data_IF_936307689651
#
_entry.id   IF_936307689651
#
_cell.length_a   1.000
_cell.length_b   1.000
_cell.length_c   1.000
_cell.angle_alpha   90.00
_cell.angle_beta   90.00
_cell.angle_gamma   90.00
#
_symmetry.space_group_name_H-M   'P 1'
#
loop_
_entity.id
_entity.type
_entity.pdbx_description
1 polymer ?
#
# COMPACT_ATOMS: atom_id res chain seq x y z
N UNK A 1 20.72 -8.17 -11.04
CA UNK A 1 20.33 -7.93 -9.21
C UNK A 1 19.86 -8.76 -8.87
N UNK A 2 19.58 -9.89 -7.86
CA UNK A 2 18.75 -10.58 -7.97
C UNK A 2 18.36 -10.43 -6.41
N UNK A 3 18.05 -9.66 -5.90
CA UNK A 3 17.12 -8.71 -4.70
C UNK A 3 15.48 -8.62 -5.08
N UNK A 4 14.92 -9.68 -4.46
CA UNK A 4 13.40 -9.12 -5.10
C UNK A 4 13.06 -7.88 -4.22
N UNK A 5 12.29 -6.86 -4.87
CA UNK A 5 11.89 -5.53 -4.24
C UNK A 5 10.91 -5.64 -3.21
N UNK A 6 10.42 -6.48 -3.02
CA UNK A 6 9.39 -7.32 -2.12
C UNK A 6 10.57 -7.26 -0.50
N UNK A 7 11.79 -7.57 -0.71
CA UNK A 7 12.16 -7.87 0.60
C UNK A 7 12.95 -6.49 1.69
N UNK A 8 12.23 -6.76 2.92
CA UNK A 8 12.38 -5.42 3.56
C UNK A 8 12.38 -6.50 5.31
N UNK A 9 13.02 -5.72 6.17
CA UNK A 9 13.29 -6.54 7.36
C UNK A 9 11.65 -6.16 8.13
N UNK A 10 10.84 -7.09 8.10
CA UNK A 10 9.29 -6.64 8.72
C UNK A 10 9.56 -5.99 10.19
N UNK A 11 8.17 -5.54 10.34
CA UNK A 11 8.42 -4.85 11.84
C UNK A 11 7.01 -4.33 11.76
N UNK A 12 6.40 -3.77 13.00
CA UNK A 12 4.97 -3.23 13.12
C UNK A 12 5.12 -1.28 12.90
N UNK A 13 4.30 -1.14 12.70
CA UNK A 13 4.38 0.90 12.86
C UNK A 13 4.80 1.10 13.80
N UNK A 14 4.84 2.33 14.21
CA UNK A 14 5.26 3.02 15.01
C UNK A 14 3.88 4.35 14.33
N UNK A 15 3.82 4.58 15.78
CA UNK A 15 2.88 5.34 16.14
C UNK A 15 2.90 7.15 15.46
N UNK A 16 2.46 7.98 15.35
CA UNK A 16 2.63 9.02 14.80
C UNK A 16 1.75 10.34 15.37
N UNK A 17 2.32 11.40 14.81
CA UNK A 17 1.95 12.92 15.80
C UNK A 17 0.39 13.67 15.14
N UNK A 18 -0.20 14.30 15.53
CA UNK A 18 -0.82 14.61 14.37
C UNK A 18 -0.45 15.10 13.45
N UNK A 19 0.61 15.60 12.96
CA UNK A 19 1.16 16.96 11.70
C UNK A 19 0.90 15.53 11.07
N UNK A 20 0.92 14.54 11.18
CA UNK A 20 0.65 13.69 9.99
C UNK A 20 -0.50 13.47 9.53
N UNK A 21 -1.00 13.82 8.06
CA UNK A 21 -2.59 13.19 7.98
C UNK A 21 -3.12 11.94 7.41
N UNK A 22 -4.44 11.79 8.02
CA UNK A 22 -5.02 10.67 9.08
C UNK A 22 -4.92 9.72 7.96
N UNK A 23 -5.38 9.96 6.69
CA UNK A 23 -4.67 8.62 5.65
C UNK A 23 -3.23 7.78 5.40
N UNK A 24 -2.43 8.26 6.41
CA UNK A 24 -0.93 7.99 6.60
C UNK A 24 -1.02 7.63 7.44
N UNK A 25 -1.70 8.14 8.62
CA UNK A 25 -1.31 7.65 9.90
C UNK A 25 -1.61 5.65 9.76
N UNK A 26 -0.88 4.94 11.20
CA UNK A 26 -1.05 3.60 10.64
C UNK A 26 -2.46 2.88 11.29
N UNK A 27 -2.47 2.25 10.99
CA UNK A 27 -4.31 1.68 11.27
C UNK A 27 -3.89 0.93 12.62
N UNK A 28 -4.84 0.15 13.31
CA UNK A 28 -5.03 -0.72 14.54
C UNK A 28 -4.08 -1.91 14.05
N UNK A 29 -4.28 -2.70 13.01
CA UNK A 29 -4.02 -2.94 11.89
C UNK A 29 -2.20 -3.49 12.25
N UNK A 30 -1.64 -2.51 11.17
CA UNK A 30 -0.34 -1.77 11.35
C UNK A 30 0.18 -1.79 12.57
N UNK A 31 -0.43 -1.60 13.61
CA UNK A 31 0.12 -0.82 14.76
C UNK A 31 0.15 -2.64 15.62
N UNK A 32 -0.86 -3.93 15.78
CA UNK A 32 -0.60 -4.86 16.00
C UNK A 32 0.17 -5.67 15.39
N UNK A 33 0.20 -5.85 13.98
CA UNK A 33 0.71 -7.07 13.12
C UNK A 33 2.53 -6.96 12.63
N UNK A 34 3.32 -7.96 12.58
CA UNK A 34 4.60 -7.33 11.91
C UNK A 34 4.45 -7.52 10.38
N UNK A 35 4.49 -6.74 9.65
CA UNK A 35 4.27 -6.84 8.42
C UNK A 35 5.75 -6.45 7.29
N UNK A 36 6.00 -6.18 6.03
CA UNK A 36 6.82 -5.66 5.38
C UNK A 36 6.54 -3.99 5.52
N UNK A 37 7.13 -3.21 5.55
CA UNK A 37 7.01 -1.45 6.50
C UNK A 37 7.09 -1.22 4.60
N UNK A 38 6.84 -1.56 3.34
CA UNK A 38 6.71 -0.83 2.33
C UNK A 38 5.22 -0.68 2.00
N UNK A 39 4.16 -1.40 2.36
CA UNK A 39 2.93 -1.28 2.62
C UNK A 39 2.71 0.12 3.42
N UNK A 40 3.25 0.61 4.43
CA UNK A 40 2.63 1.79 4.78
C UNK A 40 2.74 3.13 3.82
N UNK A 41 3.42 2.80 3.08
CA UNK A 41 3.68 3.91 2.42
C UNK A 41 2.28 4.27 0.95
N UNK A 42 1.54 3.34 0.92
CA UNK A 42 0.49 3.53 0.40
C UNK A 42 -0.69 4.71 1.32
N UNK A 43 -1.43 5.85 0.94
CA UNK A 43 -2.20 6.34 1.18
C UNK A 43 -3.73 5.98 1.14
N UNK A 44 -3.85 4.47 1.50
CA UNK A 44 -4.78 3.90 1.48
C UNK A 44 -5.20 2.43 2.57
N UNK A 45 -6.24 2.97 3.77
CA UNK A 45 -5.64 2.43 4.72
C UNK A 45 -6.42 0.89 4.78
N UNK A 46 -7.41 0.82 4.13
CA UNK A 46 -8.55 -0.41 3.54
C UNK A 46 -7.09 -1.36 2.64
N UNK A 47 -6.67 -0.74 2.26
CA UNK A 47 -5.67 -1.35 0.72
C UNK A 47 -4.51 -1.85 2.20
N UNK A 48 -4.16 -1.20 2.82
CA UNK A 48 -2.65 -1.36 3.90
C UNK A 48 -3.47 -3.12 4.50
N UNK A 49 -4.53 -3.02 5.27
CA UNK A 49 -5.19 -3.64 6.02
C UNK A 49 -5.22 -5.11 5.48
N UNK A 50 -5.72 -4.74 4.21
CA UNK A 50 -6.10 -6.12 3.48
C UNK A 50 -5.15 -6.88 3.12
N UNK A 51 -4.17 -5.71 2.16
CA UNK A 51 -2.06 -6.88 2.21
C UNK A 51 -2.16 -7.46 3.78
N UNK A 52 -1.90 -6.80 4.30
CA UNK A 52 -1.59 -7.42 5.19
C UNK A 52 -2.24 -8.72 6.13
N UNK A 53 -3.31 -8.48 5.89
CA UNK A 53 -4.35 -9.97 5.88
C UNK A 53 -3.98 -10.74 4.83
N UNK A 54 -3.84 -10.57 3.82
CA UNK A 54 -3.57 -11.50 2.65
C UNK A 54 -2.39 -11.95 2.23
N UNK A 55 -1.17 -11.17 3.24
CA UNK A 55 0.45 -11.78 2.65
C UNK A 55 0.81 -12.94 2.54
N UNK A 56 0.01 -14.44 3.09
CA UNK A 56 0.07 -15.42 2.96
C UNK A 56 -0.32 -15.76 1.59
N UNK A 57 -1.36 -15.17 1.33
CA UNK A 57 -2.24 -15.40 -0.32
C UNK A 57 -1.36 -14.98 -1.09
N UNK A 58 -1.59 -14.14 -1.12
CA UNK A 58 -1.04 -12.58 -2.28
C UNK A 58 0.50 -13.25 -2.74
N UNK A 59 1.24 -12.51 -4.16
CA UNK A 59 2.82 -12.90 -4.11
C UNK A 59 2.89 -11.31 -4.44
N UNK A 60 3.90 -11.02 -3.01
CA UNK A 60 3.67 -9.53 -2.83
C UNK A 60 4.98 -9.40 -4.46
N UNK A 61 6.01 -9.82 -4.82
CA UNK A 61 6.95 -9.95 -5.67
C UNK A 61 5.87 -9.24 -6.99
N UNK A 62 4.87 -10.63 -7.52
CA UNK A 62 4.27 -10.21 -8.25
C UNK A 62 3.39 -8.29 -8.47
N UNK A 63 2.74 -8.26 -7.02
CA UNK A 63 2.37 -7.10 -6.85
C UNK A 63 2.94 -6.12 -7.40
N UNK A 64 4.27 -5.83 -7.09
CA UNK A 64 5.20 -4.92 -7.05
C UNK A 64 5.88 -4.70 -8.60
N UNK A 65 5.78 -5.67 -9.07
CA UNK A 65 6.00 -6.10 -10.60
C UNK A 65 4.72 -5.32 -11.38
N UNK A 66 3.82 -5.33 -10.99
CA UNK A 66 2.29 -4.86 -11.56
C UNK A 66 2.53 -3.51 -11.04
N UNK A 67 2.94 -2.99 -10.08
CA UNK A 67 2.73 -1.54 -9.52
C UNK A 67 3.65 -1.11 -10.46
N UNK A 68 4.51 -1.17 -10.52
CA UNK A 68 6.12 -0.65 -11.40
C UNK A 68 5.79 -1.16 -12.95
N UNK A 69 5.28 -1.84 -13.67
CA UNK A 69 5.30 -2.23 -15.08
C UNK A 69 3.47 -2.09 -15.64
N UNK A 70 2.63 -1.68 -15.05
CA UNK A 70 1.14 -1.79 -15.38
C UNK A 70 1.19 0.01 -15.24
N UNK A 71 0.07 0.40 -15.82
CA UNK A 71 -0.62 1.79 -15.60
C UNK A 71 -0.92 1.73 -13.80
N UNK A 72 -0.67 1.52 -12.86
CA UNK A 72 -0.91 1.44 -11.71
C UNK A 72 -1.85 2.52 -10.62
N UNK A 73 -1.18 3.74 -10.56
CA UNK A 73 -1.94 4.91 -9.57
C UNK A 73 -0.85 6.04 -11.03
N UNK A 74 -2.46 6.82 -11.01
CA UNK A 74 -2.28 8.05 -11.54
C UNK A 74 -2.97 9.53 -10.10
N UNK A 75 -1.92 10.36 -10.40
CA UNK A 75 -2.40 11.16 -8.89
C UNK A 75 -3.09 12.44 -9.51
N UNK A 76 -4.40 12.93 -9.34
CA UNK A 76 -4.69 14.57 -9.72
C UNK A 76 -3.57 15.40 -9.78
N UNK A 77 -3.51 16.20 -10.98
CA UNK A 77 -2.29 17.33 -11.22
C UNK A 77 -2.87 18.38 -9.92
N UNK A 78 -1.40 18.51 -9.20
CA UNK A 78 -1.76 19.22 -7.56
C UNK A 78 -2.26 19.30 -6.64
N UNK A 79 -2.57 17.71 -6.54
CA UNK A 79 -3.64 17.33 -5.35
C UNK A 79 -2.48 16.40 -4.43
N UNK A 80 -3.18 16.50 -2.97
CA UNK A 80 -2.10 15.61 -2.16
C UNK A 80 -2.05 14.32 -2.46
N UNK A 81 -0.41 13.93 -2.62
CA UNK A 81 -0.38 12.59 -2.70
C UNK A 81 -0.62 11.85 -1.50
N UNK A 82 -1.20 12.19 -0.40
CA UNK A 82 -1.55 11.35 0.89
C UNK A 82 -3.03 11.73 1.38
N UNK A 83 -4.05 11.99 0.02
CA UNK A 83 -5.37 12.10 -0.36
C UNK A 83 -5.65 10.61 -1.33
N UNK A 84 -6.35 10.02 -0.39
CA UNK A 84 -7.27 8.80 -1.10
C UNK A 84 -7.78 8.98 -2.41
N UNK A 85 -8.46 9.99 -1.95
CA UNK A 85 -9.49 10.31 -2.93
C UNK A 85 -9.00 10.91 -4.52
N UNK A 86 -7.78 11.83 -4.34
CA UNK A 86 -7.06 12.32 -5.37
C UNK A 86 -6.76 11.13 -6.04
N UNK A 87 -6.68 9.80 -5.98
CA UNK A 87 -5.47 8.46 -7.13
C UNK A 87 -6.60 8.24 -7.43
N UNK A 88 -6.40 8.12 -9.00
CA UNK A 88 -7.17 7.09 -9.54
C UNK A 88 -6.40 5.60 -10.38
N UNK A 89 -7.13 4.30 -9.95
CA UNK A 89 -6.36 3.42 -10.32
C UNK A 89 -6.45 2.73 -11.85
N UNK A 90 -5.29 2.54 -12.42
CA UNK A 90 -5.75 2.14 -13.61
C UNK A 90 -6.50 0.83 -14.04
N UNK A 91 -6.71 0.85 -15.16
CA UNK A 91 -8.02 -0.53 -15.22
C UNK A 91 -7.23 -1.55 -15.11
N UNK A 92 -5.68 -1.81 -15.69
CA UNK A 92 -5.42 -3.55 -15.65
C UNK A 92 -4.83 -3.44 -13.92
N UNK A 93 -4.84 -2.55 -13.48
CA UNK A 93 -4.21 -3.19 -12.21
C UNK A 93 -5.05 -3.32 -11.42
N UNK A 94 -6.11 -2.05 -11.55
CA UNK A 94 -7.73 -2.67 -10.76
C UNK A 94 -8.50 -3.95 -11.30
N UNK A 95 -8.35 -4.41 -12.14
CA UNK A 95 -8.86 -5.78 -11.97
C UNK A 95 -7.99 -6.75 -11.88
N UNK A 96 -6.48 -6.35 -11.12
CA UNK A 96 -6.10 -8.01 -10.92
C UNK A 96 -6.35 -7.67 -9.07
N UNK A 97 -5.71 -6.43 -8.71
CA UNK A 97 -5.50 -5.86 -7.62
C UNK A 97 -6.82 -5.14 -6.97
N UNK A 98 -7.76 -4.60 -7.45
CA UNK A 98 -8.96 -4.25 -7.24
C UNK A 98 -9.94 -4.50 -5.72
N UNK A 99 -9.66 -5.37 -5.75
CA UNK A 99 -10.27 -6.40 -4.45
C UNK A 99 -9.52 -5.73 -2.85
N UNK A 100 -8.53 -5.38 -3.32
CA UNK A 100 -7.59 -5.15 -2.40
C UNK A 100 -8.11 -3.76 -1.38
N UNK A 101 -9.23 -3.27 -2.16
CA UNK A 101 -9.55 -2.05 -1.88
C UNK A 101 -10.87 -1.78 -0.92
N UNK A 102 -11.62 -3.30 -1.24
CA UNK A 102 -12.88 -3.41 -0.60
C UNK A 102 -13.02 -3.90 1.17
#
# INVERSE_FOLDING_TARGET
MGIACSVVVPSKSSTVGPEIPESLRPTALQLTTIHPTWIDRFPFPKMRDNMITLMGIINEEEFLADLFCLTSFTLNPGAASWDPTAWKIGKEFSAKWGYLFY
#
